data_IF_165707192914
#
_entry.id   IF_165707192914
#
_cell.length_a   1.000
_cell.length_b   1.000
_cell.length_c   1.000
_cell.angle_alpha   90.00
_cell.angle_beta   90.00
_cell.angle_gamma   90.00
#
_symmetry.space_group_name_H-M   'P 1'
#
loop_
_entity.id
_entity.type
_entity.pdbx_description
1 polymer ?
#
# COMPACT_ATOMS: atom_id res chain seq x y z
N UNK A 1 59.82 104.78 -88.39
CA UNK A 1 58.93 103.62 -88.63
C UNK A 1 58.63 102.83 -86.81
N UNK A 2 59.97 103.03 -86.01
CA UNK A 2 60.03 102.49 -84.28
C UNK A 2 58.47 103.18 -83.74
N UNK A 3 58.69 104.19 -83.62
CA UNK A 3 57.44 104.57 -83.14
C UNK A 3 56.24 104.45 -82.83
N UNK A 4 55.35 103.53 -84.16
CA UNK A 4 54.31 103.04 -84.49
C UNK A 4 54.56 101.81 -84.15
N UNK A 5 55.44 101.18 -84.20
CA UNK A 5 55.45 100.20 -83.38
C UNK A 5 55.69 99.92 -81.85
N UNK A 6 56.32 100.78 -81.15
CA UNK A 6 56.31 100.55 -80.06
C UNK A 6 54.87 101.19 -79.30
N UNK A 7 53.95 102.05 -79.79
CA UNK A 7 52.58 102.33 -79.82
C UNK A 7 51.91 100.94 -79.89
N UNK A 8 51.69 100.56 -80.59
CA UNK A 8 50.91 99.25 -80.81
C UNK A 8 51.35 98.17 -80.09
N UNK A 9 52.99 97.70 -79.70
CA UNK A 9 52.97 97.09 -78.11
C UNK A 9 52.33 97.37 -76.97
N UNK A 10 52.45 98.72 -76.78
CA UNK A 10 51.94 98.88 -75.73
C UNK A 10 50.21 98.65 -75.89
N UNK A 11 49.72 98.65 -76.44
CA UNK A 11 48.80 98.26 -77.22
C UNK A 11 48.05 97.29 -76.92
N UNK A 12 48.92 96.54 -77.70
CA UNK A 12 48.98 94.92 -76.71
C UNK A 12 49.18 94.07 -75.36
N UNK A 13 50.33 95.07 -75.10
CA UNK A 13 49.95 94.75 -73.24
C UNK A 13 49.15 95.07 -72.49
N UNK A 14 48.26 96.57 -72.99
CA UNK A 14 47.01 96.97 -72.43
C UNK A 14 45.76 95.71 -72.83
N UNK A 15 46.21 95.67 -74.15
CA UNK A 15 44.66 94.09 -74.06
C UNK A 15 44.78 93.12 -73.57
N UNK A 16 46.25 92.64 -73.56
CA UNK A 16 46.39 91.45 -72.96
C UNK A 16 46.32 91.43 -70.72
N UNK A 17 46.33 92.56 -70.10
CA UNK A 17 46.57 92.90 -69.23
C UNK A 17 44.86 93.14 -68.89
N UNK A 18 44.07 93.53 -69.66
CA UNK A 18 42.83 93.99 -69.66
C UNK A 18 42.22 92.42 -69.75
N UNK A 19 42.35 91.66 -70.53
CA UNK A 19 42.04 90.02 -70.90
C UNK A 19 42.10 89.55 -69.77
N UNK A 20 43.58 89.56 -69.41
CA UNK A 20 43.93 88.67 -67.98
C UNK A 20 43.32 89.13 -67.15
N UNK A 21 43.02 90.41 -66.97
CA UNK A 21 42.01 90.70 -65.46
C UNK A 21 40.40 90.17 -65.64
N UNK A 22 39.76 90.55 -66.98
CA UNK A 22 38.73 89.66 -67.58
C UNK A 22 38.67 88.14 -67.04
N UNK A 23 39.66 87.53 -66.77
CA UNK A 23 39.63 85.66 -66.91
C UNK A 23 40.23 86.24 -65.34
N UNK A 24 40.65 86.51 -64.52
CA UNK A 24 40.74 86.24 -63.46
C UNK A 24 38.98 86.96 -62.71
N UNK A 25 38.48 87.79 -63.04
CA UNK A 25 37.26 87.96 -62.26
C UNK A 25 36.24 87.02 -63.38
N UNK A 26 36.36 86.66 -64.12
CA UNK A 26 35.45 85.22 -64.81
C UNK A 26 35.73 84.01 -64.08
N UNK A 27 36.97 83.84 -63.47
CA UNK A 27 37.56 82.88 -62.71
C UNK A 27 37.12 82.90 -61.35
N UNK A 28 36.92 83.71 -60.60
CA UNK A 28 36.33 83.86 -59.67
C UNK A 28 35.09 84.02 -59.59
N UNK A 29 34.12 84.25 -60.31
CA UNK A 29 32.43 84.22 -60.11
C UNK A 29 32.21 82.60 -60.69
N UNK A 30 32.80 82.02 -61.64
CA UNK A 30 32.84 80.57 -61.87
C UNK A 30 32.97 79.40 -60.44
N UNK A 31 34.13 80.22 -59.62
CA UNK A 31 34.41 79.62 -58.36
C UNK A 31 32.79 79.68 -56.84
N UNK A 32 32.69 81.13 -57.50
CA UNK A 32 31.34 81.83 -56.22
C UNK A 32 30.09 81.08 -56.79
N UNK A 33 30.10 80.50 -57.86
CA UNK A 33 28.95 79.91 -58.48
C UNK A 33 29.23 78.37 -58.58
N UNK A 34 30.39 77.87 -58.76
CA UNK A 34 30.46 76.49 -58.00
C UNK A 34 30.21 76.39 -56.47
N UNK A 35 30.63 77.14 -55.64
CA UNK A 35 30.24 76.95 -54.23
C UNK A 35 28.65 77.00 -54.14
N UNK A 36 27.97 78.36 -54.42
CA UNK A 36 26.71 78.28 -54.62
C UNK A 36 26.00 77.07 -54.75
N UNK A 37 26.52 76.29 -55.84
CA UNK A 37 25.75 75.39 -56.90
C UNK A 37 26.14 74.08 -55.61
N UNK A 38 27.15 73.89 -55.17
CA UNK A 38 27.25 73.38 -54.07
C UNK A 38 26.50 72.31 -52.68
N UNK A 39 26.07 74.04 -52.37
CA UNK A 39 25.97 74.45 -51.18
C UNK A 39 24.40 73.86 -51.47
N UNK A 40 23.67 74.82 -52.70
CA UNK A 40 22.26 74.19 -52.67
C UNK A 40 21.95 72.74 -52.91
N UNK A 41 22.89 72.09 -53.47
CA UNK A 41 22.84 70.81 -54.07
C UNK A 41 22.66 69.96 -52.86
N UNK A 42 23.64 70.30 -51.71
CA UNK A 42 23.93 69.76 -50.36
C UNK A 42 22.55 69.67 -49.05
N UNK A 43 21.94 71.23 -49.44
CA UNK A 43 21.05 71.26 -48.65
C UNK A 43 19.38 70.52 -49.32
N UNK A 44 19.23 70.38 -50.62
CA UNK A 44 18.13 69.77 -51.24
C UNK A 44 18.45 67.96 -51.19
N UNK A 45 19.69 67.68 -51.04
CA UNK A 45 19.95 66.27 -50.76
C UNK A 45 19.83 66.03 -49.51
N UNK A 46 20.04 66.88 -48.36
CA UNK A 46 20.40 66.87 -47.12
C UNK A 46 17.90 66.94 -46.80
N UNK A 47 18.07 67.44 -47.36
CA UNK A 47 16.17 67.52 -47.16
C UNK A 47 15.73 66.55 -48.08
N UNK A 48 16.17 65.55 -48.98
CA UNK A 48 15.27 64.98 -50.03
C UNK A 48 15.68 63.58 -48.85
N UNK A 49 17.04 63.59 -48.03
CA UNK A 49 17.19 62.38 -47.13
C UNK A 49 16.42 62.82 -45.86
N UNK A 50 15.89 63.70 -45.07
CA UNK A 50 15.28 63.66 -44.20
C UNK A 50 14.06 63.42 -44.58
N UNK A 51 13.26 64.23 -45.43
CA UNK A 51 12.12 63.54 -45.56
C UNK A 51 11.95 61.77 -46.49
N UNK A 52 13.07 61.13 -46.97
CA UNK A 52 12.66 59.89 -47.04
C UNK A 52 13.05 59.14 -45.55
N UNK A 53 13.71 59.62 -44.80
CA UNK A 53 14.17 58.66 -43.19
C UNK A 53 12.74 59.04 -42.82
N UNK A 54 12.03 60.27 -42.60
CA UNK A 54 10.55 60.79 -42.04
C UNK A 54 9.58 60.05 -43.04
N UNK A 55 9.49 59.48 -43.90
CA UNK A 55 8.74 59.00 -44.34
C UNK A 55 8.74 57.53 -44.19
N UNK A 56 9.59 56.79 -44.29
CA UNK A 56 10.17 55.52 -43.38
C UNK A 56 9.71 55.35 -42.34
N UNK A 57 10.23 56.18 -41.40
CA UNK A 57 9.67 55.96 -40.02
C UNK A 57 8.31 55.96 -39.81
N UNK A 58 7.18 56.62 -40.44
CA UNK A 58 6.42 56.97 -40.80
C UNK A 58 5.67 55.75 -41.42
N UNK A 59 6.18 55.20 -42.12
CA UNK A 59 5.41 53.84 -42.81
C UNK A 59 6.03 52.48 -41.74
N UNK A 60 7.22 52.68 -41.31
CA UNK A 60 7.05 51.09 -40.15
C UNK A 60 6.10 51.74 -38.77
N UNK A 61 5.90 52.93 -38.26
CA UNK A 61 5.14 53.46 -37.41
C UNK A 61 3.78 52.57 -37.69
N UNK A 62 3.38 52.64 -39.11
CA UNK A 62 1.80 52.51 -39.57
C UNK A 62 1.91 50.89 -39.25
N UNK A 63 3.01 50.21 -39.51
CA UNK A 63 3.16 48.81 -39.66
C UNK A 63 2.84 48.35 -38.80
N UNK A 64 3.77 48.42 -37.58
CA UNK A 64 3.84 48.41 -36.34
C UNK A 64 2.22 48.66 -35.55
N UNK A 65 1.70 49.49 -35.75
CA UNK A 65 0.32 49.39 -34.96
C UNK A 65 -0.31 48.93 -35.73
N UNK A 66 -0.43 48.36 -37.13
CA UNK A 66 -1.41 47.24 -37.65
C UNK A 66 -1.04 46.04 -37.08
N UNK A 67 -0.09 45.57 -37.12
CA UNK A 67 0.50 44.39 -36.55
C UNK A 67 -0.35 44.20 -34.96
N UNK A 68 0.46 45.42 -33.86
CA UNK A 68 -0.05 45.47 -32.62
C UNK A 68 -1.17 45.25 -32.36
N UNK A 69 -2.56 45.87 -33.18
CA UNK A 69 -3.81 45.61 -33.71
C UNK A 69 -3.94 44.05 -34.08
N UNK A 70 -3.88 43.81 -34.73
CA UNK A 70 -3.84 42.32 -35.46
C UNK A 70 -3.72 41.19 -34.40
N UNK A 71 -2.47 41.25 -33.18
CA UNK A 71 -2.44 40.89 -32.05
C UNK A 71 -3.15 41.16 -31.28
N UNK A 72 -3.81 42.14 -30.74
CA UNK A 72 -5.05 42.24 -29.89
C UNK A 72 -6.11 41.54 -30.45
N UNK A 73 -6.54 41.26 -31.88
CA UNK A 73 -7.77 40.77 -32.22
C UNK A 73 -7.57 39.52 -31.92
N UNK A 74 -6.53 39.00 -32.08
CA UNK A 74 -5.95 37.29 -32.26
C UNK A 74 -6.24 37.30 -30.42
N UNK A 75 -5.55 37.94 -29.85
CA UNK A 75 -5.73 37.80 -28.44
C UNK A 75 -6.99 37.55 -27.85
N UNK A 76 -8.02 38.73 -28.75
CA UNK A 76 -9.29 38.89 -28.09
C UNK A 76 -10.30 37.46 -28.89
N UNK A 77 -9.78 37.00 -29.63
CA UNK A 77 -10.58 36.35 -30.84
C UNK A 77 -10.06 34.27 -29.40
N UNK A 78 -8.98 34.74 -29.29
CA UNK A 78 -8.80 33.42 -28.18
C UNK A 78 -9.02 33.37 -27.37
N UNK A 79 -8.72 34.59 -26.65
CA UNK A 79 -9.79 34.68 -25.06
C UNK A 79 -11.26 34.69 -25.20
N UNK A 80 -11.64 34.45 -25.88
CA UNK A 80 -13.31 34.11 -26.27
C UNK A 80 -13.27 32.91 -26.77
N UNK A 81 -12.93 31.85 -27.65
CA UNK A 81 -12.81 30.61 -28.03
C UNK A 81 -12.36 29.68 -26.71
N UNK A 82 -11.62 30.45 -26.27
CA UNK A 82 -11.09 29.55 -24.42
C UNK A 82 -11.85 29.59 -23.50
N UNK A 83 -12.74 30.70 -23.67
CA UNK A 83 -13.94 31.02 -22.52
C UNK A 83 -15.04 30.04 -22.77
N UNK A 84 -15.62 30.05 -24.43
CA UNK A 84 -16.44 28.94 -24.97
C UNK A 84 -16.22 27.77 -24.82
N UNK A 85 -14.92 27.17 -25.10
CA UNK A 85 -14.71 25.54 -24.61
C UNK A 85 -14.43 25.68 -23.48
N UNK A 86 -13.95 26.58 -22.36
CA UNK A 86 -14.30 26.41 -21.35
C UNK A 86 -16.25 25.74 -20.42
N UNK A 87 -17.19 26.74 -21.34
CA UNK A 87 -18.74 26.76 -20.45
C UNK A 87 -19.26 25.39 -21.38
N UNK A 88 -18.51 25.04 -22.41
CA UNK A 88 -18.99 23.78 -23.50
C UNK A 88 -18.79 22.30 -22.78
N UNK A 89 -17.23 22.66 -21.74
CA UNK A 89 -16.28 21.54 -21.23
C UNK A 89 -17.46 21.28 -19.66
N UNK A 90 -17.32 22.26 -19.36
CA UNK A 90 -18.02 22.64 -17.23
C UNK A 90 -19.44 22.14 -17.78
N UNK A 91 -20.51 22.27 -19.11
CA UNK A 91 -22.12 22.03 -18.94
C UNK A 91 -21.88 20.61 -19.37
N UNK A 92 -21.02 20.14 -20.30
CA UNK A 92 -20.67 18.31 -20.35
C UNK A 92 -20.13 17.93 -18.93
N UNK A 93 -19.45 18.52 -18.15
CA UNK A 93 -19.65 17.40 -16.91
C UNK A 93 -20.82 18.11 -16.12
N UNK A 94 -21.51 18.64 -15.95
CA UNK A 94 -22.58 19.02 -15.02
C UNK A 94 -23.43 18.28 -15.75
N UNK A 95 -23.67 17.88 -16.81
CA UNK A 95 -24.66 17.02 -17.67
C UNK A 95 -24.18 15.01 -17.04
N UNK A 96 -22.68 14.86 -17.05
CA UNK A 96 -22.09 13.65 -16.94
C UNK A 96 -22.39 13.55 -15.42
N UNK A 97 -22.40 14.95 -14.45
CA UNK A 97 -23.16 14.14 -12.96
C UNK A 97 -24.17 13.98 -13.00
N UNK A 98 -25.09 15.03 -13.34
CA UNK A 98 -26.47 14.82 -12.87
C UNK A 98 -26.79 13.37 -13.57
N UNK A 99 -26.32 12.76 -15.10
CA UNK A 99 -26.37 11.41 -14.90
C UNK A 99 -26.10 10.24 -14.19
N UNK A 100 -24.75 10.55 -13.86
CA UNK A 100 -24.08 9.79 -12.77
C UNK A 100 -25.15 9.81 -10.89
N UNK A 101 -25.87 10.95 -11.20
CA UNK A 101 -26.46 10.83 -10.01
C UNK A 101 -27.91 10.65 -10.29
N UNK A 102 -28.30 10.23 -10.96
CA UNK A 102 -29.54 10.00 -11.38
C UNK A 102 -29.66 7.97 -11.57
N UNK A 103 -28.40 7.36 -12.17
CA UNK A 103 -27.66 6.16 -12.34
C UNK A 103 -27.67 5.57 -10.80
N UNK A 104 -26.83 6.41 -9.92
CA UNK A 104 -26.97 5.94 -8.48
C UNK A 104 -28.27 5.83 -7.84
N UNK A 105 -29.11 7.06 -8.05
CA UNK A 105 -30.70 6.99 -7.80
C UNK A 105 -31.08 5.72 -7.57
N UNK A 106 -31.23 5.53 -9.06
CA UNK A 106 -31.49 4.03 -9.80
C UNK A 106 -31.47 2.88 -9.24
N UNK A 107 -30.12 2.72 -8.94
CA UNK A 107 -29.57 1.35 -8.45
C UNK A 107 -29.41 1.54 -7.07
N UNK A 108 -29.75 2.20 -6.28
CA UNK A 108 -29.58 2.48 -4.84
C UNK A 108 -31.70 1.66 -4.68
N UNK A 109 -32.10 2.25 -5.27
CA UNK A 109 -34.12 2.01 -5.48
C UNK A 109 -33.57 0.40 -5.78
N UNK A 110 -32.87 -0.32 -6.80
CA UNK A 110 -33.02 -1.64 -7.39
C UNK A 110 -32.67 -2.56 -6.38
N UNK A 111 -31.54 -1.80 -5.33
CA UNK A 111 -30.92 -2.54 -4.52
C UNK A 111 -31.88 -2.75 -3.24
N UNK A 112 -32.59 -1.36 -2.92
CA UNK A 112 -33.76 -1.11 -1.81
C UNK A 112 -34.51 -2.67 -1.91
N UNK A 113 -34.96 -2.51 -3.31
CA UNK A 113 -36.17 -3.74 -3.65
C UNK A 113 -35.79 -4.98 -3.68
N UNK A 114 -34.36 -5.22 -4.35
CA UNK A 114 -33.89 -6.61 -3.79
C UNK A 114 -33.27 -6.81 -2.50
N UNK A 115 -33.45 -6.13 -1.48
CA UNK A 115 -33.08 -6.51 -0.44
C UNK A 115 -34.26 -6.57 0.49
N UNK A 116 -35.33 -5.71 -0.01
CA UNK A 116 -36.45 -5.77 0.87
C UNK A 116 -36.95 -7.23 0.61
N UNK A 117 -37.35 -7.36 -0.82
CA UNK A 117 -37.63 -9.19 -1.39
C UNK A 117 -36.88 -10.10 -0.94
N UNK A 118 -35.43 -10.15 -0.87
CA UNK A 118 -34.63 -11.09 -0.20
C UNK A 118 -34.85 -11.38 1.33
N UNK A 119 -34.94 -10.02 1.90
CA UNK A 119 -35.66 -9.87 3.38
C UNK A 119 -36.66 -10.49 3.74
N UNK A 120 -37.78 -10.30 3.33
CA UNK A 120 -39.39 -10.66 3.06
C UNK A 120 -39.14 -11.86 3.34
N UNK A 121 -38.76 -12.38 2.02
CA UNK A 121 -38.96 -13.95 1.46
C UNK A 121 -37.88 -14.58 2.44
N UNK A 122 -36.84 -14.40 3.27
CA UNK A 122 -36.14 -15.10 4.20
C UNK A 122 -36.32 -15.02 4.97
N UNK A 123 -36.63 -14.04 6.15
CA UNK A 123 -37.70 -14.01 7.15
C UNK A 123 -38.80 -14.51 7.12
N UNK A 124 -39.92 -14.98 6.24
CA UNK A 124 -41.14 -15.48 6.28
C UNK A 124 -40.95 -16.61 5.89
N UNK A 125 -39.80 -17.18 5.27
CA UNK A 125 -39.84 -19.08 4.93
C UNK A 125 -38.53 -19.00 6.52
N UNK A 126 -37.92 -18.26 7.41
CA UNK A 126 -37.12 -18.72 8.54
C UNK A 126 -38.15 -18.73 9.94
N UNK A 127 -39.22 -17.81 9.87
CA UNK A 127 -40.35 -17.98 10.84
C UNK A 127 -41.22 -18.68 10.55
N UNK A 128 -41.79 -19.09 9.28
CA UNK A 128 -42.58 -20.44 9.19
C UNK A 128 -41.74 -21.35 9.41
N UNK A 129 -40.50 -21.76 9.02
CA UNK A 129 -39.68 -23.42 9.84
C UNK A 129 -39.45 -23.41 10.65
N UNK A 130 -39.35 -22.03 12.01
CA UNK A 130 -39.12 -21.39 13.57
C UNK A 130 -40.90 -21.91 13.91
N UNK A 131 -42.03 -21.28 13.38
CA UNK A 131 -43.23 -21.93 14.00
C UNK A 131 -43.49 -23.32 13.60
N UNK A 132 -43.12 -23.72 12.43
CA UNK A 132 -43.50 -25.40 12.72
C UNK A 132 -42.84 -25.75 13.41
N UNK A 133 -40.88 -25.88 13.67
CA UNK A 133 -40.59 -26.26 14.51
C UNK A 133 -41.57 -26.35 15.73
N UNK A 134 -41.59 -25.14 16.39
CA UNK A 134 -42.38 -24.65 17.64
C UNK A 134 -43.46 -25.78 18.26
N UNK A 135 -44.56 -25.47 16.78
CA UNK A 135 -45.66 -26.16 17.02
C UNK A 135 -45.00 -27.47 16.91
N UNK A 136 -44.82 -28.45 16.06
CA UNK A 136 -44.23 -29.67 16.39
C UNK A 136 -43.88 -29.71 17.65
N UNK A 137 -42.98 -29.13 18.34
CA UNK A 137 -42.71 -29.30 19.48
C UNK A 137 -44.12 -29.09 20.96
N UNK A 138 -44.85 -27.85 20.98
CA UNK A 138 -45.86 -27.86 21.16
C UNK A 138 -46.72 -29.01 21.20
N UNK A 139 -47.13 -29.84 19.51
CA UNK A 139 -47.73 -30.80 19.82
C UNK A 139 -47.29 -32.34 20.57
N UNK A 140 -45.82 -32.61 20.31
CA UNK A 140 -44.89 -33.16 21.16
C UNK A 140 -45.06 -33.31 22.50
N UNK A 141 -45.01 -32.12 23.47
CA UNK A 141 -45.21 -31.68 24.55
C UNK A 141 -46.83 -31.73 25.31
N UNK A 142 -47.69 -31.61 24.10
CA UNK A 142 -49.13 -31.38 24.61
C UNK A 142 -49.55 -33.60 24.70
N UNK A 143 -48.79 -33.77 23.52
CA UNK A 143 -49.18 -35.44 23.57
C UNK A 143 -47.96 -35.78 25.07
N UNK A 144 -47.40 -35.51 25.13
CA UNK A 144 -46.53 -35.67 26.31
C UNK A 144 -46.62 -36.00 27.55
N UNK A 145 -47.48 -34.58 27.62
CA UNK A 145 -48.69 -33.90 29.19
C UNK A 145 -49.87 -34.98 29.11
N UNK A 146 -50.08 -35.40 28.07
CA UNK A 146 -50.97 -36.78 28.21
C UNK A 146 -50.99 -37.86 28.63
N UNK A 147 -49.67 -37.97 28.14
CA UNK A 147 -48.99 -39.24 28.82
C UNK A 147 -48.28 -39.46 30.48
N UNK A 148 -48.62 -38.36 30.66
CA UNK A 148 -47.92 -37.92 32.55
C UNK A 148 -48.75 -38.56 33.40
N UNK A 149 -49.60 -38.91 33.21
CA UNK A 149 -50.66 -39.27 34.35
C UNK A 149 -50.68 -40.75 34.14
N UNK A 150 -49.88 -41.34 33.42
CA UNK A 150 -49.05 -42.67 33.52
C UNK A 150 -47.91 -43.07 34.13
N UNK A 151 -46.52 -41.56 33.78
CA UNK A 151 -45.33 -41.43 34.11
C UNK A 151 -45.07 -41.90 35.78
N UNK A 152 -46.03 -41.20 36.56
CA UNK A 152 -45.54 -41.66 38.14
C UNK A 152 -45.07 -42.78 38.50
N UNK A 153 -45.58 -44.00 38.06
CA UNK A 153 -45.33 -45.29 37.84
C UNK A 153 -43.69 -45.45 37.86
N UNK A 154 -42.79 -44.95 36.39
CA UNK A 154 -42.33 -45.45 35.31
C UNK A 154 -40.78 -44.28 35.62
N UNK A 155 -40.51 -43.39 36.96
CA UNK A 155 -39.32 -43.01 37.23
C UNK A 155 -38.40 -44.20 37.50
N UNK A 156 -38.67 -44.79 37.76
CA UNK A 156 -37.67 -46.23 38.15
C UNK A 156 -36.86 -47.12 36.77
N UNK A 157 -37.28 -46.56 35.68
CA UNK A 157 -37.15 -47.75 34.61
C UNK A 157 -35.85 -46.30 33.99
N UNK A 158 -35.53 -45.17 34.25
CA UNK A 158 -34.78 -44.49 33.57
C UNK A 158 -33.62 -44.82 34.16
N UNK A 159 -33.44 -45.23 35.52
CA UNK A 159 -32.12 -45.65 36.06
C UNK A 159 -31.68 -47.39 35.56
N UNK A 160 -32.40 -47.64 34.95
CA UNK A 160 -32.20 -48.97 34.56
C UNK A 160 -31.97 -48.97 32.84
N UNK A 161 -32.25 -48.30 31.86
CA UNK A 161 -31.79 -47.82 30.69
C UNK A 161 -30.46 -47.63 30.58
N UNK A 162 -30.08 -46.47 31.58
CA UNK A 162 -28.86 -46.25 32.37
C UNK A 162 -27.83 -47.46 32.40
N UNK A 163 -28.22 -48.54 32.85
CA UNK A 163 -27.39 -49.78 33.19
C UNK A 163 -26.34 -50.16 32.45
N UNK A 164 -26.37 -50.53 31.10
CA UNK A 164 -25.26 -51.30 30.52
C UNK A 164 -23.86 -50.69 29.95
N UNK A 165 -23.03 -51.06 29.76
CA UNK A 165 -21.79 -50.92 30.39
C UNK A 165 -21.22 -49.81 28.99
N UNK A 166 -22.02 -50.63 27.67
CA UNK A 166 -21.58 -49.98 26.23
C UNK A 166 -22.49 -48.76 25.85
N UNK A 167 -23.25 -48.71 26.53
CA UNK A 167 -24.36 -47.00 26.66
C UNK A 167 -23.35 -45.81 27.07
N UNK A 168 -22.75 -46.48 28.29
CA UNK A 168 -22.47 -45.83 29.52
C UNK A 168 -21.03 -44.87 29.11
N UNK A 169 -19.90 -45.95 27.98
CA UNK A 169 -19.07 -45.44 27.81
C UNK A 169 -19.10 -44.41 26.68
N UNK A 170 -19.96 -44.63 25.86
CA UNK A 170 -20.45 -43.64 25.02
C UNK A 170 -20.96 -42.49 25.45
N UNK A 171 -21.28 -41.96 26.54
CA UNK A 171 -22.07 -41.01 26.94
C UNK A 171 -20.59 -40.43 27.64
N UNK A 172 -19.68 -41.20 27.98
CA UNK A 172 -18.61 -40.34 28.55
C UNK A 172 -17.60 -39.94 27.59
N UNK A 173 -17.38 -40.33 26.49
CA UNK A 173 -16.51 -40.17 25.22
C UNK A 173 -17.61 -38.92 24.65
N UNK A 174 -18.84 -38.98 24.27
CA UNK A 174 -19.81 -37.73 24.02
C UNK A 174 -19.16 -36.50 24.96
N UNK A 175 -18.81 -36.51 26.01
CA UNK A 175 -19.20 -35.40 27.05
C UNK A 175 -17.10 -34.96 26.77
N UNK A 176 -16.13 -35.64 26.54
CA UNK A 176 -15.01 -35.97 26.11
C UNK A 176 -15.34 -34.99 25.17
N UNK A 177 -15.58 -35.49 24.16
CA UNK A 177 -15.69 -34.89 23.13
C UNK A 177 -16.39 -33.45 23.18
N UNK A 178 -17.18 -33.12 23.18
CA UNK A 178 -18.28 -31.74 23.34
C UNK A 178 -17.40 -30.43 24.05
N UNK A 179 -16.26 -30.97 25.00
CA UNK A 179 -15.23 -30.38 25.57
C UNK A 179 -14.33 -30.08 24.80
N UNK A 180 -13.76 -30.97 24.17
CA UNK A 180 -12.74 -30.84 23.26
C UNK A 180 -13.37 -29.87 22.10
N UNK A 181 -14.34 -30.16 21.45
CA UNK A 181 -14.88 -29.36 20.54
C UNK A 181 -15.43 -27.78 20.67
N UNK A 182 -15.54 -27.26 21.57
CA UNK A 182 -15.88 -26.13 22.29
C UNK A 182 -14.94 -25.07 22.65
N UNK A 183 -13.23 -25.99 22.94
CA UNK A 183 -12.17 -25.61 23.56
C UNK A 183 -10.90 -24.87 21.97
N UNK A 184 -10.78 -26.41 21.30
CA UNK A 184 -9.68 -26.37 20.65
C UNK A 184 -10.64 -26.54 18.62
N UNK A 185 -10.44 -26.39 17.72
CA UNK A 185 -10.08 -25.74 16.71
C UNK A 185 -10.09 -27.51 15.89
N UNK A 186 -10.82 -28.18 14.89
CA UNK A 186 -10.79 -29.23 14.68
C UNK A 186 -9.15 -29.44 14.07
N UNK A 187 -8.85 -28.47 13.52
CA UNK A 187 -7.17 -28.66 13.23
C UNK A 187 -6.21 -29.15 14.46
N UNK A 188 -6.77 -28.90 15.58
CA UNK A 188 -5.44 -28.55 16.67
C UNK A 188 -5.82 -29.74 17.37
N UNK A 189 -6.52 -31.35 17.18
CA UNK A 189 -6.49 -32.33 17.34
C UNK A 189 -7.45 -33.41 16.53
N UNK A 190 -6.91 -34.61 16.47
CA UNK A 190 -7.51 -35.74 15.74
C UNK A 190 -8.38 -36.56 17.40
N UNK A 191 -9.25 -36.93 16.50
CA UNK A 191 -10.09 -38.73 16.60
C UNK A 191 -9.98 -39.58 16.30
N UNK A 192 -10.17 -40.43 17.02
CA UNK A 192 -9.71 -42.00 16.94
C UNK A 192 -8.38 -42.30 16.35
N UNK A 193 -7.40 -41.53 16.98
CA UNK A 193 -6.32 -41.59 15.98
C UNK A 193 -4.98 -42.81 17.05
N UNK A 194 -4.13 -43.15 16.06
CA UNK A 194 -3.30 -43.75 16.73
C UNK A 194 -2.00 -42.83 16.78
N UNK A 195 -1.77 -42.79 18.25
CA UNK A 195 -0.60 -42.10 18.02
C UNK A 195 0.61 -42.47 18.54
N UNK A 196 0.88 -43.80 18.19
CA UNK A 196 2.37 -44.47 18.01
C UNK A 196 2.12 -45.70 16.41
N UNK A 197 3.14 -45.24 15.95
CA UNK A 197 3.40 -45.91 15.03
C UNK A 197 3.41 -47.26 14.55
N UNK A 198 2.48 -47.77 13.85
CA UNK A 198 2.68 -48.94 14.01
C UNK A 198 1.58 -49.56 14.95
N UNK A 199 1.30 -48.99 15.62
CA UNK A 199 0.17 -49.74 16.68
C UNK A 199 -1.48 -49.37 15.57
N UNK A 200 -1.93 -50.62 16.21
CA UNK A 200 -3.49 -50.40 16.00
C UNK A 200 -4.35 -49.92 16.79
N UNK A 201 -3.73 -49.34 18.21
CA UNK A 201 -4.63 -49.30 19.26
C UNK A 201 -4.95 -47.43 18.90
N UNK A 202 -6.12 -47.29 18.87
CA UNK A 202 -6.43 -45.65 18.70
C UNK A 202 -7.01 -45.08 20.30
N UNK A 203 -6.53 -44.08 20.39
CA UNK A 203 -7.06 -42.74 21.37
C UNK A 203 -8.01 -42.30 20.99
N UNK A 204 -8.94 -42.29 21.90
CA UNK A 204 -10.32 -41.38 21.60
C UNK A 204 -10.06 -40.37 21.17
N UNK A 205 -9.08 -38.84 21.38
CA UNK A 205 -8.96 -38.04 21.08
C UNK A 205 -7.01 -38.09 21.37
N UNK A 206 -6.16 -36.96 20.80
CA UNK A 206 -4.84 -36.95 20.75
C UNK A 206 -4.90 -35.13 20.14
N UNK A 207 -4.57 -34.41 21.28
CA UNK A 207 -4.67 -33.37 20.90
C UNK A 207 -2.64 -32.92 20.25
N UNK A 208 -2.99 -31.32 19.58
CA UNK A 208 -1.77 -31.49 18.80
C UNK A 208 -0.56 -30.76 19.14
N UNK A 209 0.21 -30.74 20.18
CA UNK A 209 1.04 -29.62 20.79
C UNK A 209 2.09 -29.67 19.63
N UNK A 210 2.51 -28.02 19.50
CA UNK A 210 3.67 -27.64 19.14
C UNK A 210 4.89 -28.59 19.83
N UNK A 211 5.80 -29.20 18.68
CA UNK A 211 6.83 -29.93 18.74
C UNK A 211 8.35 -28.82 18.45
N UNK A 212 9.60 -29.31 18.71
CA UNK A 212 10.49 -28.79 18.81
C UNK A 212 11.03 -28.11 17.29
N UNK A 213 10.64 -29.02 16.59
CA UNK A 213 11.03 -28.08 15.13
C UNK A 213 9.51 -27.58 14.61
N UNK A 214 10.24 -26.55 13.70
CA UNK A 214 8.81 -26.04 13.05
C UNK A 214 8.44 -27.13 12.09
N UNK A 215 6.98 -27.32 12.20
CA UNK A 215 6.38 -28.31 11.21
C UNK A 215 5.82 -29.84 12.09
N UNK A 216 6.41 -29.98 12.94
CA UNK A 216 6.25 -30.81 13.36
C UNK A 216 5.75 -30.83 15.15
N UNK A 217 4.67 -32.10 15.11
CA UNK A 217 3.13 -31.64 16.39
C UNK A 217 3.69 -33.25 16.94
N UNK A 218 3.51 -32.61 18.45
CA UNK A 218 3.57 -34.08 19.48
C UNK A 218 2.38 -33.80 20.10
N UNK A 219 1.72 -35.18 20.10
CA UNK A 219 0.00 -35.89 20.49
C UNK A 219 0.30 -35.90 21.90
N UNK A 220 -0.79 -35.29 22.28
CA UNK A 220 -1.12 -35.35 23.79
C UNK A 220 -2.28 -36.22 23.68
N UNK A 221 -2.12 -37.54 24.24
CA UNK A 221 -3.40 -38.60 24.21
C UNK A 221 -4.10 -38.28 25.31
N UNK A 222 -5.63 -38.52 25.12
CA UNK A 222 -6.45 -37.90 25.81
C UNK A 222 -7.75 -39.11 25.66
N UNK A 223 -8.10 -40.10 26.87
CA UNK A 223 -8.36 -40.81 26.68
C UNK A 223 -9.81 -41.63 28.18
N UNK A 224 -10.93 -41.59 27.54
CA UNK A 224 -11.99 -41.53 28.83
C UNK A 224 -12.31 -42.96 29.74
N UNK A 225 -11.81 -43.21 30.78
CA UNK A 225 -12.39 -44.41 31.56
C UNK A 225 -13.08 -44.01 32.63
N UNK A 226 -14.53 -44.94 32.92
CA UNK A 226 -15.31 -44.60 33.38
C UNK A 226 -16.06 -46.09 34.44
N UNK A 227 -15.02 -46.45 35.71
CA UNK A 227 -15.16 -47.43 36.21
C UNK A 227 -16.29 -47.50 37.23
N UNK A 228 -17.64 -47.24 36.54
CA UNK A 228 -19.19 -47.22 36.48
C UNK A 228 -19.40 -47.91 37.84
N UNK A 229 -18.94 -49.37 38.04
CA UNK A 229 -19.65 -50.38 38.78
C UNK A 229 -18.82 -50.28 40.16
N UNK A 230 -17.90 -49.94 40.24
CA UNK A 230 -16.81 -49.89 41.62
C UNK A 230 -17.54 -48.22 42.28
N UNK A 231 -17.22 -47.24 41.38
CA UNK A 231 -17.93 -45.61 41.51
C UNK A 231 -19.33 -46.13 42.72
N UNK A 232 -20.69 -46.55 41.57
CA UNK A 232 -21.74 -46.92 42.46
C UNK A 232 -21.78 -47.85 43.63
N UNK A 233 -20.97 -48.87 43.84
CA UNK A 233 -21.01 -49.83 44.82
C UNK A 233 -20.50 -48.57 46.20
N UNK A 234 -18.89 -47.91 45.62
CA UNK A 234 -18.61 -46.77 46.43
C UNK A 234 -19.44 -45.89 46.93
N UNK A 235 -20.63 -45.54 46.28
CA UNK A 235 -22.28 -44.93 46.45
C UNK A 235 -22.56 -45.65 47.65
N UNK A 236 -22.94 -46.58 46.95
CA UNK A 236 -24.11 -47.42 48.02
C UNK A 236 -22.96 -47.43 49.01
N UNK A 237 -22.39 -47.64 49.24
CA UNK A 237 -21.58 -47.63 50.79
C UNK A 237 -21.37 -46.97 51.12
N UNK A 238 -21.45 -45.61 50.95
CA UNK A 238 -21.64 -43.93 51.57
C UNK A 238 -23.01 -43.64 52.14
N UNK A 239 -24.09 -44.65 51.13
CA UNK A 239 -25.41 -44.36 51.46
C UNK A 239 -25.34 -45.51 52.79
N UNK A 240 -25.13 -46.63 53.35
CA UNK A 240 -25.28 -47.38 53.98
C UNK A 240 -24.58 -46.76 55.44
N UNK A 241 -23.67 -46.38 55.29
CA UNK A 241 -22.60 -45.52 56.06
C UNK A 241 -22.00 -46.47 57.06
N UNK A 242 -21.13 -47.51 56.36
CA UNK A 242 -20.16 -48.61 56.89
C UNK A 242 -19.04 -48.14 56.30
N UNK A 243 -18.12 -47.79 57.11
CA UNK A 243 -17.15 -47.28 57.13
C UNK A 243 -16.02 -48.22 56.99
N UNK A 244 -16.63 -49.78 57.14
CA UNK A 244 -15.02 -50.87 56.41
C UNK A 244 -15.59 -51.13 54.76
N UNK A 245 -16.84 -50.87 54.29
CA UNK A 245 -17.50 -51.21 52.89
C UNK A 245 -17.02 -50.20 52.51
N UNK A 246 -17.07 -48.86 52.44
CA UNK A 246 -16.45 -47.79 52.15
C UNK A 246 -14.90 -48.08 51.53
N UNK A 247 -14.55 -48.12 52.83
CA UNK A 247 -12.73 -48.11 52.78
C UNK A 247 -12.12 -49.26 51.46
N UNK A 248 -13.16 -50.44 51.57
CA UNK A 248 -13.02 -51.58 50.28
C UNK A 248 -13.48 -51.11 49.25
N UNK A 249 -14.68 -50.58 49.35
CA UNK A 249 -14.80 -50.44 47.67
C UNK A 249 -14.11 -49.60 47.03
N UNK A 250 -13.84 -48.15 47.54
CA UNK A 250 -12.74 -47.14 47.48
C UNK A 250 -11.49 -47.85 47.39
N UNK A 251 -11.17 -48.45 47.49
CA UNK A 251 -9.48 -49.31 47.78
C UNK A 251 -9.48 -50.50 45.70
N UNK A 252 -10.22 -50.80 45.58
CA UNK A 252 -11.16 -51.47 44.80
C UNK A 252 -11.26 -50.30 42.96
N UNK A 253 -12.22 -49.11 43.47
CA UNK A 253 -12.04 -48.25 42.67
C UNK A 253 -10.78 -47.74 42.25
N UNK A 254 -9.92 -46.97 43.14
CA UNK A 254 -8.79 -46.42 42.88
C UNK A 254 -7.55 -47.92 42.34
N UNK A 255 -7.94 -49.30 42.43
CA UNK A 255 -7.13 -50.10 41.79
C UNK A 255 -7.86 -50.50 40.78
N UNK A 256 -8.87 -50.02 39.67
CA UNK A 256 -9.31 -50.49 38.78
C UNK A 256 -8.68 -48.81 37.97
N UNK A 257 -9.08 -47.63 38.05
CA UNK A 257 -8.03 -46.00 37.69
C UNK A 257 -6.64 -46.73 37.59
N UNK A 258 -5.99 -47.32 38.41
CA UNK A 258 -4.72 -47.68 38.19
C UNK A 258 -4.36 -48.79 37.24
N UNK A 259 -5.26 -49.55 36.63
CA UNK A 259 -5.11 -50.47 36.04
C UNK A 259 -5.50 -50.01 34.41
N UNK A 260 -6.77 -48.88 34.15
CA UNK A 260 -6.87 -48.03 33.65
C UNK A 260 -5.57 -47.21 32.87
N UNK A 261 -4.32 -46.48 34.22
CA UNK A 261 -4.17 -45.63 33.94
C UNK A 261 -2.67 -46.41 33.06
N UNK A 262 -2.05 -47.51 33.69
CA UNK A 262 -1.36 -48.63 32.76
C UNK A 262 -1.77 -48.94 31.43
N UNK A 263 -2.96 -49.15 31.37
CA UNK A 263 -3.67 -49.78 29.73
C UNK A 263 -3.05 -48.29 28.91
N UNK A 264 -3.40 -47.13 29.17
CA UNK A 264 -3.19 -45.82 28.63
C UNK A 264 -1.88 -45.81 28.41
N UNK A 265 -0.79 -45.87 29.20
CA UNK A 265 0.55 -45.71 28.85
C UNK A 265 0.98 -46.64 28.05
N UNK A 266 1.01 -47.98 28.43
CA UNK A 266 1.41 -48.87 27.20
C UNK A 266 1.02 -48.39 25.79
N UNK A 267 -0.48 -48.34 25.92
CA UNK A 267 -0.88 -48.26 24.08
C UNK A 267 -0.89 -47.03 23.57
N UNK A 268 -0.70 -45.84 24.47
CA UNK A 268 -0.80 -44.85 23.46
C UNK A 268 0.52 -43.58 23.92
N UNK A 269 1.48 -44.05 25.21
CA UNK A 269 2.42 -43.27 25.11
C UNK A 269 3.61 -43.75 24.26
N UNK A 270 4.23 -43.00 22.95
CA UNK A 270 5.20 -43.11 22.87
C UNK A 270 6.80 -42.15 22.53
N UNK A 271 7.16 -41.23 23.84
CA UNK A 271 8.11 -40.29 23.16
C UNK A 271 8.76 -40.85 22.19
N UNK A 272 9.36 -39.77 21.27
CA UNK A 272 9.23 -38.52 20.98
C UNK A 272 7.87 -38.06 20.22
N UNK A 273 7.32 -38.91 20.13
CA UNK A 273 5.94 -38.96 18.74
C UNK A 273 4.70 -38.27 19.67
N UNK A 274 5.06 -38.91 21.06
CA UNK A 274 3.83 -38.14 22.19
C UNK A 274 4.49 -37.66 22.93
N UNK A 275 3.33 -36.88 23.89
CA UNK A 275 4.07 -36.34 25.01
C UNK A 275 4.47 -37.07 26.15
N UNK A 276 5.41 -36.49 27.32
CA UNK A 276 5.80 -37.57 27.96
C UNK A 276 4.44 -38.12 29.50
N UNK A 277 3.30 -37.50 29.19
CA UNK A 277 2.45 -37.96 29.73
C UNK A 277 0.65 -38.17 29.18
N UNK A 278 0.07 -38.81 29.16
CA UNK A 278 -1.33 -39.01 28.91
C UNK A 278 -1.98 -38.13 30.00
N UNK A 279 -3.36 -37.90 29.39
CA UNK A 279 -4.44 -37.46 30.33
C UNK A 279 -5.40 -39.05 29.98
N UNK A 280 -5.64 -39.18 31.28
CA UNK A 280 -7.02 -39.78 31.98
C UNK A 280 -8.11 -39.05 32.46
N UNK A 281 -8.95 -39.14 31.38
CA UNK A 281 -10.62 -38.21 31.19
C UNK A 281 -11.76 -39.21 32.31
N UNK A 282 -11.89 -38.66 33.60
CA UNK A 282 -13.08 -39.16 34.29
C UNK A 282 -14.22 -38.52 34.03
N UNK A 283 -15.69 -39.02 33.75
CA UNK A 283 -16.85 -37.81 32.82
C UNK A 283 -17.56 -37.19 34.18
N UNK A 284 -17.38 -37.71 35.63
CA UNK A 284 -17.88 -36.77 36.34
C UNK A 284 -17.25 -36.35 37.85
N UNK A 285 -17.15 -35.54 38.10
CA UNK A 285 -16.48 -34.41 39.03
C UNK A 285 -16.37 -35.35 40.07
N UNK A 286 -17.67 -35.94 40.72
CA UNK A 286 -17.10 -37.06 42.03
C UNK A 286 -16.22 -37.93 42.13
N UNK A 287 -16.48 -38.64 40.91
CA UNK A 287 -15.22 -39.54 40.91
C UNK A 287 -13.76 -38.79 40.79
N UNK A 288 -13.77 -37.88 39.96
CA UNK A 288 -12.32 -37.14 39.78
C UNK A 288 -12.30 -36.46 41.31
N UNK A 289 -13.15 -36.61 42.28
CA UNK A 289 -12.58 -36.13 43.46
C UNK A 289 -12.15 -37.11 44.31
N UNK A 290 -12.67 -38.54 44.26
CA UNK A 290 -12.54 -39.05 44.63
C UNK A 290 -10.92 -39.74 44.80
N UNK A 291 -10.55 -39.96 43.60
CA UNK A 291 -8.97 -39.62 43.30
C UNK A 291 -8.09 -38.62 44.04
N UNK A 292 -8.79 -37.57 43.53
CA UNK A 292 -7.72 -36.33 44.51
C UNK A 292 -7.83 -36.07 46.01
N UNK A 293 -9.18 -36.56 46.27
CA UNK A 293 -8.83 -37.06 47.86
C UNK A 293 -7.83 -37.77 48.44
N UNK A 294 -7.20 -38.54 47.67
CA UNK A 294 -5.48 -39.27 47.99
C UNK A 294 -4.76 -38.92 47.13
N UNK A 295 -4.08 -38.19 47.87
CA UNK A 295 -2.83 -37.32 47.33
C UNK A 295 -1.58 -38.00 46.96
N UNK A 296 -1.76 -39.36 47.78
CA UNK A 296 -0.54 -40.11 47.38
C UNK A 296 -0.72 -40.89 46.20
N UNK A 297 -1.84 -41.27 46.14
CA UNK A 297 -2.35 -42.26 44.73
C UNK A 297 -2.20 -41.54 43.59
N UNK A 298 -3.10 -40.16 43.51
CA UNK A 298 -2.79 -39.22 42.61
C UNK A 298 -0.91 -38.52 41.98
N UNK A 299 -0.48 -38.97 43.49
CA UNK A 299 0.85 -38.20 42.78
C UNK A 299 1.78 -39.87 42.02
N UNK A 300 1.58 -41.16 42.78
CA UNK A 300 1.89 -42.06 42.01
C UNK A 300 1.26 -42.23 40.96
N UNK A 301 0.35 -41.99 40.03
CA UNK A 301 0.12 -42.09 38.66
C UNK A 301 0.42 -41.37 37.78
N UNK A 302 0.65 -40.02 38.51
CA UNK A 302 1.25 -38.93 37.46
C UNK A 302 3.22 -39.16 37.40
N UNK A 303 3.48 -39.75 39.07
CA UNK A 303 5.19 -40.23 38.68
C UNK A 303 5.22 -41.26 38.08
N UNK A 304 4.85 -42.54 38.30
CA UNK A 304 5.40 -44.04 37.65
C UNK A 304 4.31 -44.22 36.90
N UNK A 305 2.80 -43.86 36.35
CA UNK A 305 2.44 -44.16 35.14
C UNK A 305 2.16 -42.88 34.17
N UNK A 306 2.58 -41.68 34.46
CA UNK A 306 3.26 -40.64 33.46
C UNK A 306 1.88 -40.13 33.25
N UNK A 307 0.50 -40.41 33.85
CA UNK A 307 -1.01 -40.56 33.78
C UNK A 307 -1.49 -39.16 34.41
N UNK A 308 -1.99 -37.48 33.72
CA UNK A 308 -2.84 -37.07 34.58
C UNK A 308 -4.24 -37.16 34.52
N UNK A 309 -4.77 -37.45 35.71
CA UNK A 309 -6.37 -37.70 35.53
C UNK A 309 -6.75 -36.10 35.66
N UNK A 310 -7.41 -35.94 34.94
CA UNK A 310 -8.68 -34.51 34.86
C UNK A 310 -10.20 -35.01 35.09
N UNK A 311 -10.75 -34.04 35.87
CA UNK A 311 -12.40 -33.94 35.49
C UNK A 311 -12.68 -33.12 34.40
N UNK A 312 -13.77 -33.24 34.22
CA UNK A 312 -14.24 -32.08 33.61
C UNK A 312 -14.12 -30.64 33.15
N UNK A 313 -14.30 -30.06 34.53
CA UNK A 313 -13.94 -28.73 35.22
C UNK A 313 -12.01 -28.63 35.14
N UNK A 314 -11.48 -29.50 34.68
CA UNK A 314 -10.09 -29.80 35.31
C UNK A 314 -9.47 -29.93 34.02
N UNK A 315 -10.13 -30.59 32.61
CA UNK A 315 -9.76 -30.44 31.63
C UNK A 315 -9.79 -29.62 31.05
N UNK A 316 -11.39 -28.79 31.11
CA UNK A 316 -11.35 -27.78 30.28
C UNK A 316 -10.47 -26.83 30.58
N UNK A 317 -10.29 -26.43 32.13
CA UNK A 317 -9.03 -25.50 32.41
C UNK A 317 -7.89 -25.97 31.63
N UNK A 318 -7.13 -27.08 31.70
CA UNK A 318 -5.86 -27.39 30.83
C UNK A 318 -6.20 -26.93 29.42
N UNK A 319 -6.64 -27.62 28.99
CA UNK A 319 -7.61 -27.31 27.43
C UNK A 319 -7.01 -26.07 27.33
N UNK A 320 -8.01 -24.77 27.84
CA UNK A 320 -8.07 -23.63 27.64
C UNK A 320 -6.60 -22.90 28.08
N UNK A 321 -5.70 -23.58 28.64
CA UNK A 321 -4.58 -22.98 28.92
C UNK A 321 -3.40 -23.00 27.79
N UNK A 322 -4.10 -24.30 27.40
CA UNK A 322 -3.36 -24.67 25.91
C UNK A 322 -3.67 -24.07 25.10
N UNK A 323 -4.84 -23.99 24.75
CA UNK A 323 -5.16 -23.27 23.78
C UNK A 323 -4.57 -21.69 23.45
N UNK A 324 -4.52 -20.51 25.16
CA UNK A 324 -3.91 -19.56 24.78
C UNK A 324 -2.48 -19.45 24.59
N UNK A 325 -1.71 -20.98 24.94
CA UNK A 325 -0.24 -21.10 24.51
C UNK A 325 -0.49 -21.46 23.41
N UNK A 326 -1.05 -21.49 22.42
CA UNK A 326 -1.39 -22.14 20.93
C UNK A 326 -1.53 -20.89 20.22
N UNK A 327 -2.50 -19.41 20.30
CA UNK A 327 -2.93 -18.12 19.80
C UNK A 327 -1.47 -17.91 20.17
N UNK A 328 -0.88 -17.49 21.30
CA UNK A 328 0.67 -16.93 21.71
C UNK A 328 1.80 -17.08 20.65
N UNK A 329 1.63 -18.50 20.59
CA UNK A 329 2.96 -18.64 19.33
C UNK A 329 2.36 -18.80 17.88
N UNK A 330 1.19 -18.53 17.15
CA UNK A 330 0.81 -18.23 16.42
C UNK A 330 1.11 -17.00 16.28
N UNK A 331 0.51 -16.02 17.02
CA UNK A 331 0.71 -14.66 16.89
C UNK A 331 2.75 -14.51 16.65
N UNK A 332 3.21 -15.33 17.73
CA UNK A 332 5.05 -15.26 17.39
C UNK A 332 5.09 -15.74 15.61
N UNK A 333 4.97 -16.67 15.29
CA UNK A 333 5.16 -17.05 13.83
C UNK A 333 4.65 -15.78 12.59
N UNK A 334 3.59 -15.60 13.10
CA UNK A 334 2.82 -14.56 12.01
C UNK A 334 4.23 -13.29 12.46
N UNK A 335 4.32 -12.58 13.77
CA UNK A 335 5.02 -11.72 13.38
C UNK A 335 6.42 -11.89 12.99
N UNK A 336 7.42 -13.36 13.25
CA UNK A 336 8.20 -13.52 12.28
C UNK A 336 8.10 -13.36 10.98
N UNK A 337 7.02 -14.15 10.09
CA UNK A 337 6.91 -13.88 8.66
C UNK A 337 6.37 -12.61 8.66
N UNK A 338 6.09 -11.57 8.96
CA UNK A 338 6.09 -10.21 9.05
C UNK A 338 7.37 -9.28 8.76
N UNK A 339 8.01 -9.94 9.89
CA UNK A 339 9.56 -9.53 10.14
C UNK A 339 10.05 -9.71 8.39
N UNK A 340 10.01 -10.76 8.15
CA UNK A 340 11.02 -11.59 6.86
C UNK A 340 10.50 -10.59 5.58
N UNK A 341 9.05 -10.42 5.54
CA UNK A 341 8.18 -9.51 4.67
C UNK A 341 8.77 -8.23 4.46
N UNK A 342 8.70 -7.52 5.73
CA UNK A 342 9.35 -6.14 5.88
C UNK A 342 11.02 -6.05 5.78
N UNK A 343 11.54 -7.18 5.63
CA UNK A 343 13.17 -7.47 5.71
C UNK A 343 12.98 -7.45 4.04
N UNK A 344 12.58 -7.90 3.79
CA UNK A 344 12.44 -7.69 1.73
C UNK A 344 12.27 -6.03 1.43
N UNK A 345 10.99 -5.77 1.82
CA UNK A 345 10.52 -4.63 1.84
C UNK A 345 11.84 -3.49 1.84
N UNK A 346 12.18 -3.51 3.15
CA UNK A 346 13.72 -2.22 3.38
C UNK A 346 15.27 -2.75 2.42
N UNK A 347 15.16 -4.27 2.10
CA UNK A 347 16.35 -4.57 1.00
C UNK A 347 15.41 -3.51 -0.76
N UNK A 348 14.82 -3.67 -0.79
CA UNK A 348 14.01 -3.22 -2.13
C UNK A 348 13.45 -1.44 -1.86
N UNK A 349 13.27 -0.94 -0.84
CA UNK A 349 13.36 0.48 -0.56
C UNK A 349 14.71 0.80 -0.64
N UNK A 350 15.57 0.07 -0.02
CA UNK A 350 17.45 0.11 -0.24
C UNK A 350 17.89 0.83 -1.82
N UNK A 351 17.32 -0.67 -2.88
CA UNK A 351 17.58 -0.38 -4.31
C UNK A 351 16.80 1.02 -4.60
N UNK A 352 15.47 1.13 -4.18
CA UNK A 352 15.07 2.28 -4.72
C UNK A 352 15.73 3.43 -4.45
N UNK A 353 15.89 3.71 -3.25
CA UNK A 353 16.89 4.92 -3.19
C UNK A 353 18.57 5.04 -3.74
N UNK A 354 19.39 3.71 -3.88
CA UNK A 354 20.17 4.03 -4.73
C UNK A 354 19.69 4.10 -5.71
N UNK A 355 18.76 3.87 -6.41
CA UNK A 355 18.19 4.46 -8.39
C UNK A 355 18.30 6.31 -7.83
N UNK A 356 17.20 6.86 -7.08
CA UNK A 356 17.34 8.27 -6.79
C UNK A 356 18.15 8.66 -6.86
N UNK A 357 19.52 8.49 -6.14
CA UNK A 357 20.54 8.97 -6.44
C UNK A 357 21.37 9.31 -7.36
N UNK A 358 21.10 8.27 -8.06
CA UNK A 358 21.86 8.02 -9.53
C UNK A 358 21.22 8.99 -10.53
N UNK A 359 19.56 9.03 -10.38
CA UNK A 359 18.90 10.35 -10.70
C UNK A 359 19.10 11.48 -10.19
N UNK A 360 19.04 11.80 -9.71
CA UNK A 360 19.55 13.03 -9.11
C UNK A 360 21.01 13.44 -9.49
N UNK A 361 22.07 12.40 -9.94
CA UNK A 361 23.33 12.87 -10.29
C UNK A 361 23.60 13.27 -11.98
N UNK A 362 22.49 12.13 -12.23
CA UNK A 362 22.16 12.48 -13.92
C UNK A 362 21.43 14.41 -13.99
N UNK A 363 20.71 14.26 -12.90
CA UNK A 363 20.44 15.73 -13.02
C UNK A 363 20.89 16.74 -13.06
N UNK A 364 21.83 16.54 -11.81
CA UNK A 364 23.09 17.74 -11.71
C UNK A 364 23.57 17.81 -12.28
N UNK A 365 24.33 16.34 -13.68
CA UNK A 365 25.12 16.44 -14.54
C UNK A 365 24.62 17.37 -15.73
N UNK A 366 23.54 17.03 -16.31
CA UNK A 366 22.23 17.88 -17.04
C UNK A 366 22.35 19.11 -16.89
N UNK A 367 22.14 19.81 -15.31
CA UNK A 367 22.18 21.04 -15.06
C UNK A 367 23.80 21.50 -15.13
N UNK A 368 24.58 20.86 -15.24
CA UNK A 368 26.17 21.65 -15.22
C UNK A 368 26.49 21.35 -16.51
N UNK A 369 25.60 20.58 -17.30
CA UNK A 369 25.70 20.78 -18.95
C UNK A 369 25.08 22.12 -19.72
N UNK A 370 23.92 22.59 -18.99
CA UNK A 370 23.22 23.20 -19.14
C UNK A 370 23.90 24.56 -19.18
N UNK A 371 24.39 24.64 -17.97
CA UNK A 371 25.23 26.13 -17.43
C UNK A 371 26.72 26.14 -18.42
N UNK A 372 27.17 24.99 -18.88
CA UNK A 372 28.40 25.44 -19.60
C UNK A 372 27.73 25.99 -20.97
N UNK A 373 27.01 25.12 -21.59
CA UNK A 373 26.41 25.83 -22.66
C UNK A 373 25.55 27.23 -22.46
N UNK A 374 25.26 27.45 -21.42
CA UNK A 374 24.74 28.64 -21.45
C UNK A 374 26.22 29.97 -21.09
N UNK A 375 27.11 29.64 -20.58
CA UNK A 375 28.28 30.92 -20.09
C UNK A 375 29.13 30.46 -21.85
N UNK A 376 29.32 29.28 -22.00
CA UNK A 376 30.39 29.03 -23.06
C UNK A 376 30.22 29.64 -24.43
N UNK A 377 28.73 28.99 -24.77
CA UNK A 377 28.00 29.42 -26.40
C UNK A 377 27.80 30.39 -26.03
N UNK A 378 27.27 30.99 -24.76
CA UNK A 378 26.52 32.91 -25.64
C UNK A 378 27.61 33.78 -25.20
N UNK A 379 28.75 33.72 -24.27
CA UNK A 379 29.92 34.12 -24.37
C UNK A 379 30.79 34.01 -26.06
N UNK A 380 30.74 33.52 -26.13
CA UNK A 380 31.56 33.09 -27.40
C UNK A 380 30.21 33.54 -28.64
N UNK A 381 28.96 33.85 -29.00
CA UNK A 381 27.97 34.04 -29.67
C UNK A 381 28.03 35.91 -29.38
N UNK A 382 28.29 36.17 -27.81
CA UNK A 382 28.83 37.59 -27.91
C UNK A 382 29.81 37.64 -28.21
N UNK A 383 30.87 37.30 -28.29
CA UNK A 383 32.35 37.61 -28.84
C UNK A 383 32.25 37.45 -30.39
N UNK A 384 31.34 36.73 -31.32
CA UNK A 384 31.54 37.11 -32.28
C UNK A 384 30.53 38.06 -32.67
N UNK A 385 29.61 38.34 -32.15
CA UNK A 385 28.44 39.39 -32.19
C UNK A 385 29.20 40.73 -32.28
N UNK A 386 30.02 41.11 -30.66
CA UNK A 386 30.97 42.39 -30.50
C UNK A 386 32.17 42.49 -31.98
N UNK A 387 32.60 41.15 -32.60
CA UNK A 387 33.15 41.15 -33.58
C UNK A 387 32.65 41.59 -35.10
N UNK A 388 31.30 41.57 -34.83
CA UNK A 388 30.08 42.06 -36.09
C UNK A 388 30.33 43.86 -36.06
N UNK A 389 30.10 44.08 -35.00
CA UNK A 389 29.71 45.60 -34.54
C UNK A 389 31.41 46.26 -35.00
N UNK A 390 32.12 45.59 -34.55
CA UNK A 390 33.74 46.11 -35.17
C UNK A 390 34.06 46.08 -36.51
N UNK A 391 33.03 45.71 -37.33
CA UNK A 391 33.54 45.44 -39.07
C UNK A 391 32.69 46.03 -39.71
N UNK A 392 32.05 47.21 -39.13
CA UNK A 392 31.70 48.67 -39.56
C UNK A 392 32.68 49.61 -39.04
N UNK A 393 33.68 49.68 -39.77
CA UNK A 393 34.96 50.82 -39.84
C UNK A 393 36.55 50.22 -40.36
N UNK A 394 36.84 49.26 -41.03
CA UNK A 394 38.13 48.62 -41.33
C UNK A 394 38.29 48.46 -42.70
N UNK A 395 37.43 49.11 -43.40
CA UNK A 395 38.47 49.76 -44.98
C UNK A 395 38.33 51.72 -44.77
N UNK A 396 38.71 52.01 -43.77
CA UNK A 396 39.33 53.55 -43.82
C UNK A 396 40.32 53.96 -43.24
N UNK A 397 41.19 52.63 -42.37
CA UNK A 397 42.18 53.27 -41.78
C UNK A 397 43.19 52.69 -42.22
N UNK A 398 43.44 52.24 -43.04
CA UNK A 398 44.63 51.30 -44.17
C UNK A 398 45.52 52.80 -45.03
N UNK A 399 45.06 54.02 -44.57
CA UNK A 399 45.83 55.36 -45.49
C UNK A 399 46.61 56.01 -44.50
N UNK A 400 46.99 56.15 -43.18
CA UNK A 400 47.95 56.42 -42.38
C UNK A 400 48.98 55.46 -41.67
N UNK A 401 49.57 54.91 -42.23
CA UNK A 401 50.90 54.34 -41.89
C UNK A 401 52.10 55.07 -41.08
N UNK A 402 51.89 53.90 -39.54
CA UNK A 402 53.14 54.51 -38.46
C UNK A 402 53.70 52.86 -38.16
N UNK A 403 54.98 52.76 -38.45
CA UNK A 403 55.31 51.38 -37.95
C UNK A 403 56.34 51.63 -36.39
N UNK A 404 56.60 50.46 -35.75
CA UNK A 404 56.04 49.81 -34.00
C UNK A 404 57.05 50.68 -33.42
N UNK A 405 56.55 50.37 -31.92
CA UNK A 405 57.48 50.35 -30.63
C UNK A 405 57.50 48.92 -29.99
N UNK A 406 58.41 48.43 -29.92
CA UNK A 406 58.45 46.94 -29.16
C UNK A 406 58.81 47.48 -27.54
N UNK A 407 58.66 47.03 -27.13
CA UNK A 407 58.59 46.57 -25.12
C UNK A 407 58.17 45.19 -25.11
N UNK A 408 58.59 44.66 -24.89
CA UNK A 408 59.27 43.77 -23.55
C UNK A 408 58.56 43.30 -22.47
N UNK A 409 58.61 41.68 -22.25
CA UNK A 409 58.46 41.29 -21.17
C UNK A 409 57.69 41.72 -19.93
N UNK A 410 57.04 41.57 -19.11
CA UNK A 410 57.47 40.25 -18.23
C UNK A 410 55.98 39.27 -17.59
N UNK A 411 56.95 38.24 -16.68
CA UNK A 411 56.75 37.24 -16.48
C UNK A 411 55.12 36.51 -15.65
N UNK A 412 54.28 35.97 -16.40
CA UNK A 412 54.27 34.46 -15.33
C UNK A 412 54.04 33.36 -16.01
#
# INVERSE_FOLDING_TARGET
>A
MDIVLLILLILVLLALVFLYGKWQSLALLLQEQAEDTADNLSDQLSYQLENATLKQQQAIHQEVERLRTELYQQLTDIRQELNKSHLETRDATDRRLQAIQESNEKRLEEMRQTVEEKLEKTLQTRLQASFETVSKQLESVNRGLGEMQTVARDVGSLNKVLSGTKTRGIMGELQLGQIIEDILTPSQYEREFATVSGSNERVEYAVKLPGRTEGDYIYLPIDSKFPLADYYRLEDAYESGDKDQIDFHRKNLLAAIKRFAKDIQSKYLNPPETTNFGVLFLPTEGLYSEVVRNPIFFDELRRQENIVVAGPTTLSALLNSLSVGFKTLNIQRSADDISKVLGNVKLEFGKFSDLLVKAQKQLNQASSNIDKLLTTRTNAIERSLRTIDLYEDDQTKGLLGLSPLDEEDNEN
#
